data_IF_891015274260
#
_entry.id   IF_891015274260
#
_cell.length_a   1.000
_cell.length_b   1.000
_cell.length_c   1.000
_cell.angle_alpha   90.00
_cell.angle_beta   90.00
_cell.angle_gamma   90.00
#
_symmetry.space_group_name_H-M   'P 1'
#
loop_
_entity.id
_entity.type
_entity.pdbx_description
1 polymer ?
#
# COMPACT_ATOMS: atom_id res chain seq x y z
N UNK A 1 18.78 14.60 8.21
CA UNK A 1 18.94 14.43 6.67
C UNK A 1 18.10 12.83 6.37
N UNK A 2 16.46 13.42 5.65
CA UNK A 2 15.73 12.51 5.13
C UNK A 2 16.81 11.35 4.41
N UNK A 3 17.05 10.29 4.58
CA UNK A 3 18.05 9.47 3.74
C UNK A 3 15.91 9.02 2.75
N UNK A 4 16.21 9.96 1.27
CA UNK A 4 15.29 9.73 0.43
C UNK A 4 15.67 7.77 0.03
N UNK A 5 14.20 7.27 -0.01
CA UNK A 5 14.46 5.68 -0.01
C UNK A 5 15.38 5.48 -1.52
N UNK A 6 16.00 4.68 -1.83
CA UNK A 6 16.40 4.30 -2.99
C UNK A 6 15.26 4.15 -3.99
N UNK A 7 16.00 4.03 -5.13
CA UNK A 7 14.61 3.09 -6.39
C UNK A 7 14.66 1.48 -5.45
N UNK A 8 15.31 0.89 -5.45
CA UNK A 8 15.55 -0.73 -4.96
C UNK A 8 14.66 -0.65 -3.13
N UNK A 9 14.53 0.35 -2.50
CA UNK A 9 13.75 0.28 -1.52
C UNK A 9 12.18 0.80 -1.68
N UNK A 10 11.84 1.73 -2.88
CA UNK A 10 10.17 2.05 -3.02
C UNK A 10 10.02 0.85 -3.66
N UNK A 11 10.92 -0.06 -4.30
CA UNK A 11 10.21 -1.32 -4.94
C UNK A 11 9.92 -2.79 -4.51
N UNK A 12 10.86 -2.58 -3.45
CA UNK A 12 10.82 -3.56 -2.57
C UNK A 12 9.36 -3.36 -1.16
N UNK A 13 8.92 -2.00 -0.95
CA UNK A 13 8.16 -1.46 0.00
C UNK A 13 6.67 -1.56 -1.18
N UNK A 14 6.49 -1.27 -2.21
CA UNK A 14 6.09 -1.66 -3.18
C UNK A 14 5.43 -3.05 -3.29
N UNK A 15 6.23 -4.41 -3.61
CA UNK A 15 5.94 -5.56 -3.42
C UNK A 15 5.17 -6.18 -1.94
N UNK A 16 5.53 -5.20 -1.02
CA UNK A 16 4.97 -5.20 0.46
C UNK A 16 3.70 -5.22 0.49
N UNK A 17 3.75 -3.75 -0.09
CA UNK A 17 1.92 -3.19 0.28
C UNK A 17 1.21 -4.17 -0.69
N UNK A 18 2.00 -4.02 -1.90
CA UNK A 18 0.84 -5.48 -2.86
C UNK A 18 0.24 -6.58 -2.05
N UNK A 19 1.33 -7.29 -1.48
CA UNK A 19 1.18 -8.29 -0.73
C UNK A 19 0.37 -7.93 0.43
N UNK A 20 0.57 -6.51 1.15
CA UNK A 20 -0.79 -5.89 2.17
C UNK A 20 -2.27 -6.16 1.79
N UNK A 21 -2.22 -4.91 0.31
CA UNK A 21 -3.55 -5.02 0.28
C UNK A 21 -4.56 -6.04 -0.30
N UNK A 22 -3.22 -7.01 -1.04
CA UNK A 22 -4.11 -8.71 -1.43
C UNK A 22 -4.48 -9.66 0.23
N UNK A 23 -3.61 -9.01 1.41
CA UNK A 23 -4.25 -10.36 2.43
C UNK A 23 -5.87 -9.43 3.03
N UNK A 24 -5.80 -8.05 2.76
CA UNK A 24 -6.71 -7.30 3.06
C UNK A 24 -8.15 -7.12 2.45
N UNK A 25 -7.86 -7.43 1.09
CA UNK A 25 -9.25 -7.81 0.50
C UNK A 25 -9.93 -9.27 0.28
N UNK A 26 -9.05 -10.48 0.93
CA UNK A 26 -9.56 -11.25 1.50
C UNK A 26 -10.51 -10.99 2.79
N UNK A 27 -10.52 -10.22 3.35
CA UNK A 27 -11.35 -9.93 4.50
C UNK A 27 -12.39 -8.89 4.34
N UNK A 28 -12.18 -8.61 3.28
CA UNK A 28 -13.15 -7.11 2.54
C UNK A 28 -14.65 -8.64 1.71
N UNK A 29 -15.02 -9.14 2.64
CA UNK A 29 -16.11 -9.43 2.27
C UNK A 29 -17.89 -9.06 1.65
N UNK A 30 -18.98 -9.37 1.23
CA UNK A 30 -19.51 -8.55 0.53
C UNK A 30 -20.57 -8.01 1.87
N UNK A 31 -20.70 -8.71 2.82
CA UNK A 31 -21.01 -8.53 4.21
C UNK A 31 -20.25 -8.02 5.42
N UNK A 32 -18.69 -8.16 5.06
CA UNK A 32 -17.58 -7.35 6.41
C UNK A 32 -17.95 -5.98 6.03
N UNK A 33 -19.03 -5.22 6.62
CA UNK A 33 -18.48 -3.91 6.89
C UNK A 33 -17.42 -3.46 7.64
N UNK A 34 -16.14 -3.79 7.89
CA UNK A 34 -15.02 -3.38 8.62
C UNK A 34 -14.39 -2.06 8.55
N UNK A 35 -15.21 -1.20 9.00
CA UNK A 35 -14.36 0.42 8.59
C UNK A 35 -13.09 0.54 9.32
N UNK A 36 -12.12 -0.50 9.56
CA UNK A 36 -10.82 -0.48 9.95
C UNK A 36 -10.44 -1.14 9.21
N UNK A 37 -10.81 -2.25 8.21
CA UNK A 37 -10.22 -2.71 6.76
C UNK A 37 -10.20 -1.80 5.67
N UNK A 38 -11.09 -1.17 5.21
CA UNK A 38 -11.61 0.32 4.63
C UNK A 38 -10.20 1.09 5.13
N UNK A 39 -10.14 1.45 6.02
CA UNK A 39 -8.70 2.97 6.64
C UNK A 39 -7.76 2.20 5.99
N UNK A 40 -7.55 0.72 6.59
CA UNK A 40 -6.30 0.23 5.55
C UNK A 40 -6.18 -0.26 4.34
N UNK A 41 -6.82 -0.26 3.70
CA UNK A 41 -7.29 -0.71 2.24
C UNK A 41 -6.79 0.87 1.43
N UNK A 42 -7.36 1.77 2.19
CA UNK A 42 -7.15 3.44 1.74
C UNK A 42 -5.90 3.84 1.86
N UNK A 43 -5.30 3.53 2.71
CA UNK A 43 -3.58 3.92 3.79
C UNK A 43 -3.13 3.52 2.39
N UNK A 44 -3.30 1.66 2.34
CA UNK A 44 -2.32 1.13 1.06
C UNK A 44 -2.17 1.23 -0.18
N UNK A 45 -3.37 1.97 -0.51
CA UNK A 45 -3.60 2.66 -2.18
C UNK A 45 -2.96 3.93 -2.15
N UNK A 46 -2.97 4.96 -0.78
CA UNK A 46 -2.01 6.44 -1.04
C UNK A 46 -0.99 5.93 -0.91
N UNK A 47 -0.29 5.09 -0.12
CA UNK A 47 1.05 4.49 -0.32
C UNK A 47 1.81 4.30 -1.43
N UNK A 48 0.86 3.25 -1.60
CA UNK A 48 0.92 2.88 -3.35
C UNK A 48 1.17 3.57 -4.37
N UNK A 49 0.59 4.84 -4.47
CA UNK A 49 0.40 5.83 -5.33
C UNK A 49 1.34 6.63 -4.77
N UNK A 50 1.96 7.12 -3.95
CA UNK A 50 3.25 7.82 -3.76
C UNK A 50 3.92 7.55 -4.10
N UNK A 51 4.36 5.91 -3.88
CA UNK A 51 5.56 5.73 -4.31
C UNK A 51 5.62 4.82 -6.10
N UNK A 52 4.56 5.17 -6.43
CA UNK A 52 4.55 4.74 -8.35
C UNK A 52 5.37 6.58 -8.82
N UNK A 53 4.30 7.46 -7.94
CA UNK A 53 4.95 9.10 -8.59
C UNK A 53 6.47 9.24 -8.25
N UNK A 54 7.01 8.40 -7.02
CA UNK A 54 8.55 8.33 -6.73
C UNK A 54 9.18 7.96 -7.40
N UNK A 55 8.38 6.77 -8.25
CA UNK A 55 9.43 5.96 -9.16
C UNK A 55 9.68 6.44 -10.50
N UNK A 56 8.34 7.31 -10.65
CA UNK A 56 8.05 7.74 -12.10
C UNK A 56 9.00 9.16 -12.35
N UNK A 57 9.39 10.00 -10.88
CA UNK A 57 10.49 11.07 -11.02
C UNK A 57 11.43 10.36 -11.05
#
# INVERSE_FOLDING_TARGET
>A
MEKEMSREDLLKRKKILELEKASVAKYMGPDEHDKSLEEEWEKINKELAEIEKKLAE
#
